data_IF_080102060217
#
_entry.id   IF_080102060217
#
_cell.length_a   1.000
_cell.length_b   1.000
_cell.length_c   1.000
_cell.angle_alpha   90.00
_cell.angle_beta   90.00
_cell.angle_gamma   90.00
#
_symmetry.space_group_name_H-M   'P 1'
#
loop_
_entity.id
_entity.type
_entity.pdbx_description
1 polymer ?
#
# COMPACT_ATOMS: atom_id res chain seq x y z
N UNK A 1 14.86 -11.50 5.41
CA UNK A 1 14.19 -10.88 3.94
C UNK A 1 14.49 -9.49 4.07
N UNK A 2 14.92 -8.51 4.94
CA UNK A 2 16.05 -7.25 4.64
C UNK A 2 15.87 -6.85 3.35
N UNK A 3 16.90 -7.99 2.62
CA UNK A 3 17.31 -7.63 0.92
C UNK A 3 15.59 -6.92 0.42
N UNK A 4 14.37 -7.78 0.50
CA UNK A 4 13.67 -7.17 -0.29
C UNK A 4 12.87 -6.03 -0.48
N UNK A 5 12.86 -5.62 1.49
CA UNK A 5 12.73 -4.78 1.56
C UNK A 5 13.50 -3.10 0.84
N UNK A 6 14.76 -3.54 0.92
CA UNK A 6 16.51 -2.63 0.54
C UNK A 6 15.95 -2.91 -0.52
N UNK A 7 15.56 -3.54 -1.75
CA UNK A 7 15.33 -3.38 -2.97
C UNK A 7 14.51 -2.13 -3.28
N UNK A 8 13.24 -2.71 -3.03
CA UNK A 8 11.78 -1.80 -2.91
C UNK A 8 12.70 -0.44 -2.72
N UNK A 9 12.90 -0.22 -1.15
CA UNK A 9 13.20 0.95 -0.83
C UNK A 9 13.73 1.35 -1.80
N UNK A 10 15.29 1.12 -1.98
CA UNK A 10 15.88 1.52 -3.27
C UNK A 10 15.47 1.77 -4.68
N UNK A 11 14.27 1.19 -4.79
CA UNK A 11 13.38 1.63 -6.12
C UNK A 11 13.13 2.93 -6.22
N UNK A 12 12.22 2.99 -4.88
CA UNK A 12 11.42 4.23 -4.42
C UNK A 12 12.17 5.17 -4.41
N UNK A 13 13.05 5.21 -3.81
CA UNK A 13 14.41 6.57 -3.41
C UNK A 13 14.98 7.02 -5.28
N UNK A 14 15.59 5.79 -5.61
CA UNK A 14 15.41 6.28 -7.35
C UNK A 14 15.01 6.71 -7.75
N UNK A 15 13.31 6.27 -7.69
CA UNK A 15 12.26 6.90 -8.65
C UNK A 15 11.74 8.32 -8.10
N UNK A 16 12.11 8.64 -6.89
CA UNK A 16 11.64 9.93 -6.39
C UNK A 16 13.14 11.00 -6.99
N UNK A 17 14.36 10.48 -7.02
CA UNK A 17 15.16 11.56 -7.38
C UNK A 17 15.18 11.55 -8.79
N UNK A 18 15.36 10.15 -9.82
CA UNK A 18 15.14 10.65 -11.15
C UNK A 18 13.95 11.39 -11.59
N UNK A 19 12.41 11.26 -10.98
CA UNK A 19 11.57 12.32 -11.36
C UNK A 19 11.90 13.52 -10.76
N UNK A 20 12.54 14.03 -9.52
CA UNK A 20 13.15 15.45 -9.77
C UNK A 20 13.97 15.87 -9.95
N UNK A 21 14.99 15.09 -10.89
CA UNK A 21 16.06 15.37 -11.29
C UNK A 21 15.53 15.88 -13.22
N UNK A 22 14.09 14.94 -13.76
CA UNK A 22 13.41 15.25 -14.67
C UNK A 22 12.76 16.20 -14.84
N UNK A 23 12.67 17.10 -13.39
CA UNK A 23 11.88 18.61 -13.34
C UNK A 23 12.05 19.54 -13.30
N UNK A 24 13.69 19.42 -12.59
CA UNK A 24 14.56 20.32 -11.69
C UNK A 24 15.70 20.27 -12.35
N UNK A 25 16.05 19.64 -12.91
CA UNK A 25 17.80 19.35 -13.33
C UNK A 25 19.10 18.54 -12.47
N UNK A 26 20.10 19.38 -12.33
CA UNK A 26 20.60 18.58 -11.39
C UNK A 26 20.66 19.52 -9.74
N UNK A 27 19.72 20.21 -9.72
CA UNK A 27 19.33 20.48 -8.57
C UNK A 27 18.34 19.76 -7.75
N UNK A 28 17.24 19.20 -8.74
CA UNK A 28 16.21 18.08 -8.91
C UNK A 28 16.99 17.20 -7.53
N UNK A 29 18.10 16.76 -8.59
CA UNK A 29 19.11 15.46 -7.98
C UNK A 29 19.52 15.30 -6.82
N UNK A 30 19.66 16.82 -6.16
CA UNK A 30 19.74 17.15 -4.59
C UNK A 30 18.79 17.26 -3.97
N UNK A 31 17.73 17.37 -4.20
CA UNK A 31 16.30 17.52 -3.56
C UNK A 31 15.53 16.46 -3.30
N UNK A 32 16.01 15.66 -4.34
CA UNK A 32 15.48 14.02 -4.67
C UNK A 32 16.30 13.58 -3.63
N UNK A 33 17.25 13.67 -3.63
CA UNK A 33 18.89 12.65 -3.00
C UNK A 33 18.64 13.11 -1.15
N UNK A 34 17.54 14.09 -0.79
CA UNK A 34 17.47 14.39 0.21
C UNK A 34 15.71 13.75 0.83
N UNK A 35 15.39 14.29 0.29
CA UNK A 35 14.01 13.73 0.06
C UNK A 35 13.95 12.18 0.61
N UNK A 36 14.69 11.71 -0.52
CA UNK A 36 14.91 9.73 -0.24
C UNK A 36 15.83 9.68 1.06
N UNK A 37 16.72 10.16 1.14
CA UNK A 37 17.33 9.57 2.49
C UNK A 37 16.47 9.82 3.81
N UNK A 38 15.64 11.22 3.91
CA UNK A 38 14.21 11.44 4.89
C UNK A 38 13.53 10.03 4.47
N UNK A 39 12.85 10.16 3.68
CA UNK A 39 11.72 8.74 3.35
C UNK A 39 12.39 7.25 3.43
N UNK A 40 13.72 7.76 3.25
CA UNK A 40 14.56 6.10 4.10
C UNK A 40 14.74 6.22 5.62
N UNK A 41 14.83 6.82 6.39
CA UNK A 41 14.78 7.06 7.15
C UNK A 41 13.15 6.51 8.19
N UNK A 42 12.47 7.20 7.41
CA UNK A 42 11.25 7.35 8.08
C UNK A 42 11.02 5.88 7.95
N UNK A 43 10.89 5.16 6.55
CA UNK A 43 10.60 3.91 6.12
C UNK A 43 11.33 2.90 6.91
N UNK A 44 12.72 3.10 7.27
CA UNK A 44 13.41 2.41 8.44
C UNK A 44 13.20 2.82 9.71
N UNK A 45 12.93 3.39 10.06
CA UNK A 45 12.45 3.42 11.93
C UNK A 45 10.81 2.91 11.70
N UNK A 46 9.94 2.98 10.84
CA UNK A 46 8.62 2.45 11.26
C UNK A 46 8.52 1.51 10.44
N UNK A 47 9.15 0.82 9.35
CA UNK A 47 8.91 -0.27 9.15
C UNK A 47 10.07 -1.23 8.79
N UNK A 48 11.85 -1.01 8.93
CA UNK A 48 12.62 -2.18 8.78
C UNK A 48 12.72 -2.25 9.55
N UNK A 49 12.94 -1.30 11.03
CA UNK A 49 12.94 -1.45 12.38
C UNK A 49 12.32 -2.45 12.80
N UNK A 50 11.08 -2.07 13.35
CA UNK A 50 10.24 -3.39 13.36
C UNK A 50 10.17 -4.65 13.15
N UNK A 51 10.47 -4.70 11.54
CA UNK A 51 10.97 -6.05 10.82
C UNK A 51 11.66 -6.48 11.36
N UNK A 52 13.11 -6.00 11.67
CA UNK A 52 14.14 -6.54 11.71
C UNK A 52 14.59 -6.78 13.04
N UNK A 53 13.76 -6.27 13.84
CA UNK A 53 13.10 -7.02 15.57
C UNK A 53 12.47 -7.68 15.42
N UNK A 54 11.52 -7.94 14.73
CA UNK A 54 10.61 -9.42 14.35
C UNK A 54 11.69 -10.45 13.77
N UNK A 55 12.70 -10.24 12.84
CA UNK A 55 13.68 -11.22 12.76
C UNK A 55 14.71 -11.81 14.00
N UNK A 56 14.71 -11.18 14.45
CA UNK A 56 15.45 -11.73 15.83
C UNK A 56 14.69 -12.81 16.82
N UNK A 57 13.54 -12.85 16.21
CA UNK A 57 12.72 -13.49 17.56
C UNK A 57 11.85 -14.81 16.45
N UNK A 58 12.52 -15.72 15.61
CA UNK A 58 11.44 -16.13 14.62
C UNK A 58 10.16 -15.94 14.68
N UNK A 59 9.54 -15.05 13.97
CA UNK A 59 8.22 -14.70 13.10
C UNK A 59 7.57 -15.31 11.96
N UNK A 60 6.68 -15.73 12.12
CA UNK A 60 6.34 -16.77 10.81
C UNK A 60 6.64 -15.93 9.49
N UNK A 61 6.73 -16.45 8.59
CA UNK A 61 6.86 -16.24 7.48
C UNK A 61 5.39 -15.52 6.82
N UNK A 62 4.62 -15.81 7.64
CA UNK A 62 2.83 -14.89 7.56
C UNK A 62 2.98 -13.96 7.78
N UNK A 63 3.46 -13.52 9.01
CA UNK A 63 3.59 -11.94 9.09
C UNK A 63 3.97 -11.12 8.71
N UNK A 64 5.47 -11.12 7.75
CA UNK A 64 6.50 -10.74 7.43
C UNK A 64 5.23 -10.63 5.23
N UNK A 65 4.86 -11.17 5.40
CA UNK A 65 4.45 -11.45 3.97
C UNK A 65 2.93 -10.24 4.44
N UNK A 66 2.31 -10.60 5.18
CA UNK A 66 1.36 -9.51 5.78
C UNK A 66 1.47 -7.81 5.77
N UNK A 67 2.69 -7.43 6.36
CA UNK A 67 3.46 -6.46 6.27
C UNK A 67 3.87 -5.69 4.99
N UNK A 68 4.63 -6.81 4.32
CA UNK A 68 4.45 -6.30 2.83
C UNK A 68 3.88 -5.94 2.17
N UNK A 69 2.73 -6.96 2.06
CA UNK A 69 1.29 -6.44 1.42
C UNK A 69 0.14 -5.74 1.88
N UNK A 70 0.46 -5.40 3.37
CA UNK A 70 -0.16 -3.95 3.87
C UNK A 70 0.12 -2.70 3.57
N UNK A 71 1.65 -2.53 3.25
CA UNK A 71 2.97 -1.31 2.81
C UNK A 71 2.43 -0.65 1.28
N UNK A 72 1.93 -1.12 0.40
CA UNK A 72 1.55 -0.58 -0.75
C UNK A 72 0.23 -0.21 -1.21
N UNK A 73 -1.04 -0.77 0.27
CA UNK A 73 -1.82 -0.74 0.50
C UNK A 73 -2.47 1.04 1.14
N UNK A 74 -1.38 1.06 2.21
CA UNK A 74 -1.25 2.07 3.37
C UNK A 74 -1.04 3.19 1.98
N UNK A 75 -0.39 3.46 0.84
CA UNK A 75 -0.02 4.26 0.34
C UNK A 75 -1.03 4.63 -0.85
N UNK A 76 -1.84 3.85 -0.98
CA UNK A 76 -2.75 4.10 -1.90
C UNK A 76 -3.89 4.41 -1.07
N UNK A 77 -4.30 4.17 0.35
CA UNK A 77 -5.21 4.48 1.03
C UNK A 77 -4.43 6.32 1.26
N UNK A 78 -3.72 6.48 1.47
CA UNK A 78 -3.40 7.91 1.54
C UNK A 78 -3.94 8.47 0.52
N UNK A 79 -3.63 8.32 -1.02
CA UNK A 79 -3.49 8.90 -2.09
C UNK A 79 -4.60 9.37 -2.40
N UNK A 80 -5.63 7.88 -1.91
CA UNK A 80 -7.78 8.08 -1.87
C UNK A 80 -7.70 9.46 -0.87
N UNK A 81 -7.28 9.58 0.50
CA UNK A 81 -7.73 10.46 1.17
C UNK A 81 -7.34 11.67 0.20
N UNK A 82 -6.05 11.48 0.09
CA UNK A 82 -5.67 12.84 -0.69
C UNK A 82 -6.90 13.44 -1.61
N UNK A 83 -7.08 12.30 -2.55
CA UNK A 83 -8.24 12.63 -3.49
C UNK A 83 -9.44 12.62 -3.10
N UNK A 84 -10.38 12.36 -1.68
CA UNK A 84 -11.16 13.04 -1.10
C UNK A 84 -10.70 14.51 -0.84
N UNK A 85 -10.06 14.79 -0.26
CA UNK A 85 -9.67 15.76 0.43
C UNK A 85 -10.17 16.67 -0.47
N UNK A 86 -9.37 16.75 -1.59
CA UNK A 86 -9.24 17.49 -3.21
C UNK A 86 -10.52 17.92 -3.61
N UNK A 87 -11.15 17.36 -3.43
CA UNK A 87 -13.14 17.73 -3.98
C UNK A 87 -13.35 18.75 -2.54
N UNK A 88 -12.67 19.05 -1.54
CA UNK A 88 -13.24 20.26 -0.82
C UNK A 88 -12.12 21.38 -0.44
N UNK A 89 -10.79 21.25 -0.22
CA UNK A 89 -9.99 21.78 -0.14
C UNK A 89 -8.53 22.21 -1.11
N UNK A 90 -8.37 23.45 -1.19
CA UNK A 90 -7.15 23.86 -2.24
C UNK A 90 -5.75 23.26 -1.95
N UNK A 91 -5.25 23.11 -0.99
CA UNK A 91 -3.74 22.65 -0.53
C UNK A 91 -3.87 20.86 -0.79
N UNK A 92 -4.87 20.50 -0.57
CA UNK A 92 -4.58 18.44 -1.09
C UNK A 92 -5.26 18.70 -2.91
N UNK A 93 -6.12 19.57 -3.26
CA UNK A 93 -5.92 19.64 -4.75
C UNK A 93 -4.31 19.93 -5.66
N UNK A 94 -3.52 21.06 -5.25
CA UNK A 94 -2.43 20.89 -5.56
C UNK A 94 -1.64 19.73 -5.55
N UNK A 95 -1.75 19.18 -4.52
CA UNK A 95 -0.93 17.71 -3.96
C UNK A 95 -1.21 16.77 -4.57
N UNK A 96 -2.60 16.47 -4.90
CA UNK A 96 -2.93 15.43 -6.10
C UNK A 96 -2.99 16.18 -7.35
N UNK A 97 -2.85 16.72 -7.93
CA UNK A 97 -2.52 17.28 -9.11
C UNK A 97 -1.05 17.14 -9.25
N UNK A 98 -0.41 17.35 -8.70
CA UNK A 98 1.25 17.12 -8.52
C UNK A 98 1.12 15.49 -9.21
N UNK A 99 0.41 14.80 -8.12
CA UNK A 99 0.78 12.95 -7.86
C UNK A 99 0.37 12.71 -9.61
N UNK A 100 -1.19 13.50 -10.33
CA UNK A 100 -1.60 13.40 -11.40
C UNK A 100 -0.72 13.68 -12.74
N UNK A 101 0.04 14.68 -12.61
CA UNK A 101 1.04 14.98 -13.54
C UNK A 101 2.42 14.44 -13.52
N UNK A 102 2.60 13.99 -12.26
CA UNK A 102 3.87 13.04 -12.09
C UNK A 102 3.63 11.44 -12.42
N UNK A 103 2.39 11.18 -12.93
CA UNK A 103 1.82 10.30 -13.94
C UNK A 103 1.50 10.21 -14.75
N UNK A 104 1.40 11.45 -15.94
CA UNK A 104 0.75 11.40 -16.96
C UNK A 104 -0.59 11.56 -17.44
N UNK A 105 -1.17 11.81 -16.48
CA UNK A 105 -3.03 11.91 -15.71
C UNK A 105 -3.52 10.20 -15.61
N UNK A 106 -2.26 9.38 -15.41
CA UNK A 106 -2.77 8.12 -15.10
C UNK A 106 -2.57 7.40 -13.55
N UNK A 107 -2.70 8.28 -12.80
CA UNK A 107 -2.25 7.79 -11.30
C UNK A 107 -3.69 6.39 -11.05
N UNK A 108 -4.99 7.03 -11.35
CA UNK A 108 -6.06 6.04 -11.16
C UNK A 108 -5.67 5.26 -12.09
N UNK A 109 -5.29 5.01 -13.33
CA UNK A 109 -4.96 3.65 -14.17
C UNK A 109 -4.24 2.63 -13.38
N UNK A 110 -2.94 3.51 -12.60
CA UNK A 110 -1.73 2.61 -12.65
C UNK A 110 -2.35 2.55 -11.24
N UNK A 111 -2.97 2.85 -10.59
CA UNK A 111 -3.01 2.16 -9.36
C UNK A 111 -4.06 1.03 -9.03
N UNK A 112 -5.30 1.24 -10.23
CA UNK A 112 -5.91 0.03 -10.61
C UNK A 112 -5.42 -1.01 -11.09
N UNK A 113 -4.48 -0.80 -11.95
CA UNK A 113 -3.65 -2.28 -12.33
C UNK A 113 -2.72 -2.48 -11.48
N UNK A 114 -2.26 -2.10 -10.24
CA UNK A 114 -1.52 -2.15 -9.33
C UNK A 114 -2.32 -3.04 -7.88
N UNK A 115 -3.30 -2.62 -8.07
CA UNK A 115 -4.30 -3.18 -7.11
C UNK A 115 -5.18 -4.41 -7.86
N UNK A 116 -5.06 -4.71 -8.75
CA UNK A 116 -5.16 -5.75 -10.06
C UNK A 116 -4.71 -6.84 -9.63
N UNK A 117 -3.33 -6.52 -9.43
CA UNK A 117 -2.04 -7.37 -9.51
C UNK A 117 -2.24 -7.97 -8.59
N UNK A 118 -1.61 -6.67 -7.41
CA UNK A 118 -1.60 -7.36 -5.74
C UNK A 118 -3.13 -7.91 -4.84
N UNK A 119 -4.32 -8.38 -5.90
CA UNK A 119 -4.89 -8.28 -5.46
C UNK A 119 -5.52 -9.81 -5.54
N UNK A 120 -4.63 -10.52 -6.54
CA UNK A 120 -4.25 -11.95 -6.90
C UNK A 120 -3.22 -12.63 -6.36
N UNK A 121 -2.29 -12.00 -5.58
CA UNK A 121 -1.74 -12.57 -4.96
C UNK A 121 -2.39 -13.42 -3.09
N UNK A 122 -2.87 -12.67 -2.71
CA UNK A 122 -3.97 -13.31 -1.49
C UNK A 122 -4.54 -14.49 -1.96
N UNK A 123 -4.84 -15.06 -3.35
CA UNK A 123 -5.60 -15.83 -4.48
C UNK A 123 -4.65 -17.33 -4.55
N UNK A 124 -3.59 -16.64 -4.87
CA UNK A 124 -2.44 -17.88 -4.86
C UNK A 124 -1.50 -18.48 -3.92
N UNK A 125 -1.86 -17.34 -2.88
CA UNK A 125 -1.02 -17.92 -1.92
C UNK A 125 -2.17 -17.67 -0.34
N UNK A 126 -3.01 -18.57 -0.28
CA UNK A 126 -4.55 -18.39 0.59
C UNK A 126 -3.71 -18.86 2.10
N UNK A 127 -2.84 -19.32 1.87
CA UNK A 127 -1.94 -19.88 3.31
C UNK A 127 -0.97 -18.17 4.33
N UNK A 128 -0.79 -17.46 3.50
CA UNK A 128 -0.19 -16.62 3.89
C UNK A 128 -1.19 -15.30 4.49
N UNK A 129 -2.18 -14.86 3.17
CA UNK A 129 -3.25 -13.89 3.65
C UNK A 129 -4.57 -14.78 2.42
N UNK A 130 -5.42 -14.39 3.71
CA UNK A 130 -6.67 -14.70 3.52
C UNK A 130 -7.43 -14.35 2.32
N UNK A 131 -7.78 -15.54 1.13
CA UNK A 131 -8.18 -14.88 -0.06
C UNK A 131 -9.18 -13.71 -0.33
N UNK A 132 -10.01 -13.21 0.88
CA UNK A 132 -11.40 -12.46 1.24
C UNK A 132 -10.59 -11.52 1.31
N UNK A 133 -9.13 -10.86 1.83
CA UNK A 133 -8.99 -9.75 1.08
C UNK A 133 -8.24 -9.28 0.12
N UNK A 134 -7.49 -10.34 -0.86
CA UNK A 134 -7.48 -10.07 -2.45
C UNK A 134 -8.36 -10.05 -2.88
N UNK A 135 -9.59 -10.61 -2.97
CA UNK A 135 -11.30 -10.30 -3.38
C UNK A 135 -11.39 -9.26 -3.15
N UNK A 136 -11.14 -8.62 -1.92
CA UNK A 136 -11.59 -7.31 -1.86
C UNK A 136 -10.91 -6.36 -2.52
N UNK A 137 -9.56 -5.91 -2.37
CA UNK A 137 -8.17 -5.36 -3.06
C UNK A 137 -8.33 -5.28 -4.61
N UNK A 138 -8.97 -6.75 -5.29
CA UNK A 138 -9.63 -6.54 -6.57
C UNK A 138 -10.59 -6.00 -6.78
N UNK A 139 -11.72 -5.87 -6.22
CA UNK A 139 -13.03 -5.50 -6.34
C UNK A 139 -12.50 -3.58 -6.48
N UNK A 140 -11.61 -3.15 -5.71
CA UNK A 140 -11.43 -2.12 -5.16
C UNK A 140 -10.24 -1.78 -6.11
N UNK A 141 -9.60 -2.49 -6.91
CA UNK A 141 -8.85 -2.12 -8.21
C UNK A 141 -9.72 -2.39 -9.22
N UNK A 142 -10.78 -3.12 -9.72
CA UNK A 142 -11.93 -2.98 -10.26
C UNK A 142 -11.87 -1.80 -10.81
N UNK A 143 -13.01 -0.87 -9.59
CA UNK A 143 -14.09 0.23 -9.50
C UNK A 143 -12.41 1.44 -9.77
N UNK A 144 -11.56 1.36 -8.70
CA UNK A 144 -10.65 2.17 -9.60
C UNK A 144 -10.10 2.40 -10.75
N UNK A 145 -9.72 1.28 -10.92
CA UNK A 145 -9.52 0.95 -12.77
C UNK A 145 -10.45 1.38 -13.71
N UNK A 146 -11.57 1.75 -13.45
CA UNK A 146 -12.84 1.97 -14.38
C UNK A 146 -13.09 3.71 -14.26
N UNK A 147 -12.94 4.07 -12.90
CA UNK A 147 -12.79 5.69 -12.12
C UNK A 147 -11.67 5.98 -13.19
N UNK A 148 -10.44 5.62 -13.28
CA UNK A 148 -9.09 6.12 -14.14
C UNK A 148 -9.14 5.93 -15.23
N UNK A 149 -10.85 5.40 -16.43
CA UNK A 149 -11.20 5.49 -17.77
C UNK A 149 -12.01 6.48 -18.00
N UNK A 150 -12.57 6.99 -16.78
CA UNK A 150 -14.29 7.79 -17.23
C UNK A 150 -13.26 9.03 -18.02
N UNK A 151 -12.55 9.35 -18.31
CA UNK A 151 -11.76 10.48 -19.43
C UNK A 151 -11.45 10.26 -20.50
N UNK A 152 -11.84 8.86 -21.13
CA UNK A 152 -11.53 8.25 -22.26
C UNK A 152 -13.17 8.22 -22.65
N UNK A 153 -12.70 8.31 -24.57
CA UNK A 153 -14.05 8.76 -25.22
C UNK A 153 -14.04 7.41 -26.36
N UNK A 154 -14.57 6.61 -25.28
CA UNK A 154 -15.48 4.60 -25.73
C UNK A 154 -17.02 4.68 -25.67
N UNK A 155 -17.44 3.96 -26.15
CA UNK A 155 -19.10 3.70 -25.82
C UNK A 155 -18.91 2.71 -24.16
N UNK A 156 -17.99 1.92 -24.14
CA UNK A 156 -17.92 1.41 -22.64
C UNK A 156 -17.92 2.35 -21.55
N UNK A 157 -17.33 3.33 -21.64
CA UNK A 157 -17.09 4.17 -20.33
C UNK A 157 -18.19 5.19 -20.82
N UNK A 158 -19.07 5.08 -21.64
CA UNK A 158 -20.44 5.92 -21.35
C UNK A 158 -21.31 5.55 -20.87
N UNK A 159 -21.22 4.12 -20.30
CA UNK A 159 -22.36 3.61 -19.56
C UNK A 159 -22.17 3.26 -18.04
N UNK A 160 -20.96 3.93 -18.06
CA UNK A 160 -20.43 3.74 -16.09
C UNK A 160 -20.21 5.39 -15.77
N UNK A 161 -19.80 6.27 -17.07
CA UNK A 161 -19.12 7.65 -16.50
C UNK A 161 -20.27 8.02 -15.68
N UNK A 162 -21.34 8.50 -15.88
CA UNK A 162 -22.32 9.38 -15.08
C UNK A 162 -22.59 8.73 -13.59
N UNK A 163 -22.10 7.81 -13.42
CA UNK A 163 -22.51 7.29 -12.14
C UNK A 163 -21.10 7.22 -11.23
N UNK A 164 -19.81 7.43 -11.91
CA UNK A 164 -18.70 8.34 -11.44
C UNK A 164 -18.69 9.61 -11.67
N UNK A 165 -19.47 9.84 -11.98
CA UNK A 165 -19.01 11.60 -12.15
C UNK A 165 -19.91 12.30 -10.76
N UNK A 166 -21.32 11.63 -10.67
CA UNK A 166 -22.11 11.83 -9.49
C UNK A 166 -21.95 11.59 -8.11
N UNK A 167 -21.47 10.06 -8.38
CA UNK A 167 -21.39 9.73 -6.78
C UNK A 167 -19.60 9.59 -6.44
N UNK A 168 -18.81 10.19 -7.35
CA UNK A 168 -17.33 10.40 -7.02
C UNK A 168 -16.93 10.16 -5.52
N UNK A 169 -17.70 11.07 -5.04
CA UNK A 169 -17.48 11.06 -3.47
C UNK A 169 -17.86 10.08 -2.61
N UNK A 170 -18.60 9.69 -2.41
CA UNK A 170 -19.56 8.51 -1.99
C UNK A 170 -18.96 7.09 -2.83
N UNK A 171 -18.59 7.28 -3.77
CA UNK A 171 -17.48 6.05 -4.44
C UNK A 171 -16.42 6.23 -3.42
N UNK A 172 -15.68 7.73 -3.86
CA UNK A 172 -14.14 7.24 -2.46
C UNK A 172 -14.09 7.24 -1.41
N UNK A 173 -15.55 7.39 -0.51
CA UNK A 173 -15.62 6.97 0.62
C UNK A 173 -15.50 5.34 0.95
N UNK A 174 -16.19 4.78 -0.14
CA UNK A 174 -16.61 3.47 0.28
C UNK A 174 -15.08 2.64 0.02
N UNK A 175 -14.25 3.22 -1.35
CA UNK A 175 -13.20 2.68 -1.07
C UNK A 175 -12.03 2.76 -0.57
N UNK A 176 -12.64 3.75 0.00
CA UNK A 176 -11.31 3.99 1.99
C UNK A 176 -11.61 2.79 2.84
N UNK A 177 -13.22 3.05 2.57
CA UNK A 177 -13.54 2.14 4.15
C UNK A 177 -13.20 0.56 3.65
N UNK A 178 -13.40 0.49 2.42
CA UNK A 178 -13.00 -0.98 2.04
C UNK A 178 -11.36 -1.13 2.14
N UNK A 179 -10.37 -0.15 1.93
CA UNK A 179 -9.23 -0.45 1.88
C UNK A 179 -8.89 -0.39 3.32
N UNK A 180 -8.70 0.19 4.10
CA UNK A 180 -9.05 0.38 5.52
C UNK A 180 -9.02 -0.51 6.41
N UNK A 181 -10.37 -0.95 6.17
CA UNK A 181 -11.06 -2.27 6.46
C UNK A 181 -9.72 -3.70 6.48
N UNK A 182 -9.67 -3.65 5.02
CA UNK A 182 -8.27 -5.30 4.66
C UNK A 182 -6.96 -4.26 5.46
N UNK A 183 -6.81 -3.28 4.99
CA UNK A 183 -5.29 -3.03 5.81
C UNK A 183 -5.46 -3.71 7.65
N UNK A 184 -6.45 -2.63 8.09
CA UNK A 184 -6.64 -3.54 10.12
C UNK A 184 -7.24 -4.65 9.77
N UNK A 185 -7.38 -5.37 8.99
CA UNK A 185 -8.13 -6.93 9.81
C UNK A 185 -6.29 -8.10 9.03
N UNK A 186 -5.76 -7.07 8.23
CA UNK A 186 -4.35 -7.58 8.20
C UNK A 186 -3.24 -7.19 9.13
N UNK A 187 -3.09 -5.93 9.54
CA UNK A 187 -2.26 -5.75 10.90
C UNK A 187 -3.07 -6.27 12.23
N UNK A 188 -4.33 -6.75 12.71
CA UNK A 188 -4.78 -7.50 13.55
C UNK A 188 -4.44 -8.97 13.20
N UNK A 189 -4.76 -9.19 12.31
CA UNK A 189 -4.53 -11.07 12.22
C UNK A 189 -2.80 -11.19 12.07
N UNK A 190 -1.96 -10.00 11.89
CA UNK A 190 -0.22 -10.53 12.28
C UNK A 190 -0.14 -10.30 13.52
N UNK A 191 -0.54 -9.41 14.48
CA UNK A 191 -0.99 -9.16 15.77
C UNK A 191 -1.06 -10.67 16.77
N UNK A 192 -1.92 -10.90 16.08
CA UNK A 192 -2.47 -12.27 16.44
C UNK A 192 -1.94 -13.57 16.33
N UNK A 193 -0.84 -13.63 15.05
CA UNK A 193 -0.20 -14.52 14.97
C UNK A 193 1.16 -14.74 16.00
N UNK A 194 1.56 -13.24 16.12
CA UNK A 194 2.75 -12.91 17.13
C UNK A 194 2.61 -13.84 18.44
N UNK A 195 0.99 -13.50 18.93
CA UNK A 195 1.29 -13.21 20.18
C UNK A 195 0.35 -14.57 20.47
N UNK A 196 -0.34 -15.44 19.60
CA UNK A 196 0.20 -16.80 19.72
C UNK A 196 0.91 -17.83 19.82
N UNK A 197 2.10 -17.29 18.85
CA UNK A 197 3.66 -18.17 19.19
C UNK A 197 4.26 -17.75 20.57
N UNK A 198 4.26 -16.46 20.96
CA UNK A 198 5.12 -16.32 21.88
C UNK A 198 3.97 -17.15 23.10
N UNK A 199 3.20 -17.00 23.19
CA UNK A 199 2.38 -18.12 24.14
C UNK A 199 2.79 -19.66 24.22
N UNK A 200 2.49 -20.47 22.87
CA UNK A 200 2.94 -21.04 22.25
C UNK A 200 4.45 -22.09 22.38
N UNK A 201 5.50 -20.72 22.87
CA UNK A 201 6.85 -20.80 23.12
C UNK A 201 7.16 -20.74 25.01
N UNK A 202 6.21 -19.99 25.72
CA UNK A 202 6.43 -20.10 26.88
C UNK A 202 5.67 -21.46 27.23
N UNK A 203 4.82 -22.23 26.86
CA UNK A 203 4.45 -22.93 27.42
C UNK A 203 4.80 -24.52 27.30
N UNK A 204 6.04 -24.67 26.09
CA UNK A 204 6.19 -25.71 25.69
C UNK A 204 7.85 -25.23 26.40
N UNK A 205 8.11 -23.99 26.85
CA UNK A 205 9.65 -24.23 27.62
C UNK A 205 9.53 -24.01 29.47
N UNK A 206 8.18 -24.28 29.69
CA UNK A 206 7.83 -24.78 31.02
C UNK A 206 7.28 -25.80 30.89
N UNK A 207 6.81 -26.61 29.92
CA UNK A 207 7.23 -27.94 29.51
C UNK A 207 8.64 -28.99 29.98
N UNK A 208 9.66 -28.02 29.51
CA UNK A 208 10.95 -28.87 29.04
C UNK A 208 11.73 -28.58 30.53
N UNK A 209 11.14 -27.47 31.17
CA UNK A 209 11.83 -27.19 32.47
C UNK A 209 11.53 -28.61 33.91
N UNK A 210 10.04 -29.12 33.45
CA UNK A 210 9.29 -30.17 34.36
C UNK A 210 10.01 -31.80 33.94
N UNK A 211 10.80 -31.70 33.14
CA UNK A 211 11.27 -32.93 32.31
C UNK A 211 13.28 -33.39 32.93
N UNK A 212 13.45 -32.17 33.37
CA UNK A 212 14.74 -32.14 34.06
C UNK A 212 15.14 -32.51 35.31
#
# INVERSE_FOLDING_TARGET
>A
MSKTLDIIMAGIISGIVAFTTSQLGVTGTIIGAVIGSMLYQFMSHFFKEPLENVNTLKTPKRVESQIVYAFPLIIILAIEIIYLLSSFYLGPREIFQSMQTATDWNLFRTIGVGLIIMGVYPLLEPDRIPPIYGLAVLGVGVVKLMAGFVDYNSPIVALYSPIFQHFNVLISIVLIAVLLYVIVSIIQDSVTIIRKEDQSKISKGELREIEL
#
